data_IF_001385312467
#
_entry.id   IF_001385312467
#
_cell.length_a   1.000
_cell.length_b   1.000
_cell.length_c   1.000
_cell.angle_alpha   90.00
_cell.angle_beta   90.00
_cell.angle_gamma   90.00
#
_symmetry.space_group_name_H-M   'P 1'
#
loop_
_entity.id
_entity.type
_entity.pdbx_description
1 polymer ?
#
# COMPACT_ATOMS: atom_id res chain seq x y z
N UNK A 1 -59.99 6.24 55.34
CA UNK A 1 -60.58 5.21 54.44
C UNK A 1 -61.58 5.88 53.91
N UNK A 2 -61.66 5.86 52.96
CA UNK A 2 -62.46 6.86 51.31
C UNK A 2 -62.94 5.94 50.87
N UNK A 3 -62.91 4.30 50.38
CA UNK A 3 -63.03 3.83 49.66
C UNK A 3 -63.78 2.81 49.44
N UNK A 4 -64.83 2.76 51.02
CA UNK A 4 -65.63 1.58 51.61
C UNK A 4 -66.84 2.05 51.72
N UNK A 5 -67.71 1.89 50.52
CA UNK A 5 -69.30 2.47 50.52
C UNK A 5 -70.16 1.52 51.73
N UNK A 6 -69.73 0.67 52.07
CA UNK A 6 -70.86 -0.46 52.94
C UNK A 6 -69.29 -0.77 54.12
N UNK A 7 -69.25 -0.43 55.29
CA UNK A 7 -68.19 -0.56 55.96
C UNK A 7 -68.18 -1.95 56.83
N UNK A 8 -69.46 -2.75 57.07
CA UNK A 8 -69.18 -3.89 57.72
C UNK A 8 -68.84 -5.19 56.70
N UNK A 9 -68.32 -5.00 55.35
CA UNK A 9 -67.72 -5.77 54.58
C UNK A 9 -66.98 -5.19 53.21
N UNK A 10 -65.64 -5.37 53.40
CA UNK A 10 -64.69 -4.59 52.44
C UNK A 10 -65.07 -5.34 51.02
N UNK A 11 -64.77 -6.71 51.02
CA UNK A 11 -64.48 -6.97 49.56
C UNK A 11 -65.86 -6.93 48.87
N UNK A 12 -67.00 -6.63 49.45
CA UNK A 12 -68.58 -6.60 48.25
C UNK A 12 -68.27 -5.00 47.66
N UNK A 13 -68.11 -3.74 48.47
CA UNK A 13 -67.65 -2.87 48.44
C UNK A 13 -66.50 -2.63 47.06
N UNK A 14 -65.49 -3.02 47.37
CA UNK A 14 -64.26 -3.77 46.14
C UNK A 14 -64.84 -4.14 45.03
N UNK A 15 -66.01 -5.45 44.98
CA UNK A 15 -66.73 -5.86 43.66
C UNK A 15 -67.78 -4.82 43.28
N UNK A 16 -68.10 -3.77 43.79
CA UNK A 16 -68.87 -2.62 43.65
C UNK A 16 -68.45 -1.95 42.42
N UNK A 17 -66.93 -1.34 43.55
CA UNK A 17 -66.15 -0.56 42.58
C UNK A 17 -65.45 -1.42 41.05
N UNK A 18 -65.10 -2.15 40.95
CA UNK A 18 -64.68 -3.39 39.84
C UNK A 18 -65.74 -3.39 39.20
N UNK A 19 -66.90 -3.71 39.77
CA UNK A 19 -68.37 -3.73 38.11
C UNK A 19 -68.06 -2.25 37.33
N UNK A 20 -68.24 -0.82 38.16
CA UNK A 20 -68.60 -0.06 37.90
C UNK A 20 -67.01 0.63 37.13
N UNK A 21 -65.89 -0.14 37.58
CA UNK A 21 -64.71 0.47 36.49
C UNK A 21 -64.77 -0.46 35.20
N UNK A 22 -65.17 -1.56 35.39
CA UNK A 22 -65.41 -2.49 34.02
C UNK A 22 -66.32 -1.72 33.26
N UNK A 23 -67.34 -1.12 33.48
CA UNK A 23 -68.27 -0.55 32.75
C UNK A 23 -68.22 0.72 32.56
N UNK A 24 -67.17 1.34 32.76
CA UNK A 24 -66.59 2.94 32.72
C UNK A 24 -65.54 2.36 31.66
N UNK A 25 -64.85 1.45 31.69
CA UNK A 25 -63.66 0.54 30.76
C UNK A 25 -64.23 0.31 29.38
N UNK A 26 -65.89 -0.54 29.29
CA UNK A 26 -66.75 -0.88 28.15
C UNK A 26 -67.04 0.22 27.57
N UNK A 27 -68.18 1.27 28.01
CA UNK A 27 -68.04 2.44 27.08
C UNK A 27 -67.08 3.74 26.77
N UNK A 28 -66.06 3.30 26.98
CA UNK A 28 -64.61 4.14 26.86
C UNK A 28 -63.72 3.26 25.87
N UNK A 29 -64.42 2.10 25.31
CA UNK A 29 -63.75 0.85 24.60
C UNK A 29 -63.80 1.15 22.93
N UNK A 30 -64.56 2.56 22.48
CA UNK A 30 -64.18 2.87 21.23
C UNK A 30 -63.01 4.31 20.92
N UNK A 31 -63.30 5.29 22.02
CA UNK A 31 -62.22 6.38 21.51
C UNK A 31 -61.36 5.67 22.49
N UNK A 32 -60.80 4.74 23.46
CA UNK A 32 -59.71 4.18 23.65
C UNK A 32 -58.73 3.43 22.47
N UNK A 33 -59.23 2.56 22.05
CA UNK A 33 -59.36 1.85 20.77
C UNK A 33 -58.38 2.79 19.73
N UNK A 34 -59.18 3.98 19.27
CA UNK A 34 -58.90 5.33 17.98
C UNK A 34 -57.80 5.84 18.90
N UNK A 35 -57.69 6.59 19.91
CA UNK A 35 -56.51 7.13 20.47
C UNK A 35 -55.65 6.18 20.85
N UNK A 36 -55.00 4.98 20.58
CA UNK A 36 -53.93 4.06 20.81
C UNK A 36 -53.90 3.77 19.37
N UNK A 37 -54.89 3.42 18.60
CA UNK A 37 -54.60 3.41 16.91
C UNK A 37 -53.58 4.73 16.49
N UNK A 38 -54.41 5.64 16.86
CA UNK A 38 -53.68 7.37 15.83
C UNK A 38 -52.07 7.07 16.67
N UNK A 39 -52.19 7.19 18.47
CA UNK A 39 -50.49 7.23 18.54
C UNK A 39 -49.79 6.73 18.20
N UNK A 40 -50.41 4.70 18.25
CA UNK A 40 -49.48 3.73 17.05
C UNK A 40 -49.07 4.33 15.89
N UNK A 41 -49.83 5.01 15.15
CA UNK A 41 -49.51 5.14 13.48
C UNK A 41 -49.18 6.54 13.64
N UNK A 42 -48.78 7.74 14.20
CA UNK A 42 -48.65 8.68 14.53
C UNK A 42 -46.85 8.39 14.84
N UNK A 43 -46.57 7.60 15.61
CA UNK A 43 -45.01 6.87 16.28
C UNK A 43 -43.89 6.12 15.30
N UNK A 44 -45.41 5.36 14.45
CA UNK A 44 -44.88 4.31 13.46
C UNK A 44 -44.68 5.20 12.07
N UNK A 45 -45.12 6.30 11.76
CA UNK A 45 -45.40 7.00 10.69
C UNK A 45 -43.87 8.06 11.07
N UNK A 46 -44.03 8.58 11.95
CA UNK A 46 -42.40 9.38 12.33
C UNK A 46 -40.91 8.35 12.27
N UNK A 47 -41.02 7.21 12.66
CA UNK A 47 -39.98 6.31 12.76
C UNK A 47 -39.61 5.77 11.13
N UNK A 48 -41.16 6.11 10.67
CA UNK A 48 -41.01 5.39 8.76
C UNK A 48 -40.53 6.96 8.21
N UNK A 49 -40.56 7.99 8.86
CA UNK A 49 -39.97 8.99 7.87
C UNK A 49 -38.29 9.12 8.43
N UNK A 50 -37.81 9.41 9.65
CA UNK A 50 -36.56 9.24 10.07
C UNK A 50 -35.76 7.77 9.50
N UNK A 51 -35.99 6.83 9.01
CA UNK A 51 -35.65 5.80 8.46
C UNK A 51 -35.67 6.16 7.27
N UNK A 52 -36.64 6.68 6.23
CA UNK A 52 -36.40 6.77 4.99
C UNK A 52 -35.19 8.40 4.45
N UNK A 53 -35.06 9.64 5.78
CA UNK A 53 -34.29 10.43 5.41
C UNK A 53 -32.82 9.69 5.69
N UNK A 54 -32.47 8.74 6.47
CA UNK A 54 -30.97 8.37 6.50
C UNK A 54 -30.12 7.34 5.53
N UNK A 55 -31.69 6.79 5.37
CA UNK A 55 -31.62 6.21 3.64
C UNK A 55 -31.12 6.84 2.76
N UNK A 56 -32.13 7.82 2.82
CA UNK A 56 -31.13 9.23 1.75
C UNK A 56 -30.28 9.77 1.84
N UNK A 57 -29.71 10.19 3.48
CA UNK A 57 -28.72 10.57 3.64
C UNK A 57 -27.35 9.60 3.44
N UNK A 58 -27.74 8.23 3.53
CA UNK A 58 -26.84 7.11 3.32
C UNK A 58 -26.36 7.03 1.92
N UNK A 59 -27.60 7.19 1.02
CA UNK A 59 -26.87 6.62 -0.39
C UNK A 59 -26.54 8.43 -1.17
N UNK A 60 -26.59 9.54 -0.26
CA UNK A 60 -25.95 10.78 -1.03
C UNK A 60 -24.52 10.86 -0.39
N UNK A 61 -24.31 10.07 0.55
CA UNK A 61 -22.90 10.04 0.94
C UNK A 61 -21.89 9.04 0.03
N UNK A 62 -22.96 7.93 -0.04
CA UNK A 62 -22.28 6.93 -1.08
C UNK A 62 -21.67 7.65 -2.24
N UNK A 63 -22.55 8.11 -2.73
CA UNK A 63 -21.81 8.75 -4.07
C UNK A 63 -21.22 10.10 -4.13
N UNK A 64 -21.22 10.39 -2.97
CA UNK A 64 -20.05 11.81 -2.86
C UNK A 64 -18.59 10.81 -2.25
N UNK A 65 -18.99 9.90 -1.31
CA UNK A 65 -18.09 8.76 -1.22
C UNK A 65 -17.12 8.31 -2.43
N UNK A 66 -17.52 7.67 -2.97
CA UNK A 66 -17.01 7.05 -4.20
C UNK A 66 -16.61 8.08 -5.27
N UNK A 67 -17.17 9.31 -5.37
CA UNK A 67 -16.97 10.24 -6.49
C UNK A 67 -15.17 10.83 -5.91
N UNK A 68 -15.44 11.00 -4.69
CA UNK A 68 -13.90 11.46 -4.05
C UNK A 68 -12.53 10.21 -4.19
N UNK A 69 -13.22 9.23 -3.77
CA UNK A 69 -12.26 7.90 -4.29
C UNK A 69 -12.00 7.51 -5.56
N UNK A 70 -12.55 7.96 -6.39
CA UNK A 70 -12.14 7.49 -7.98
C UNK A 70 -11.78 9.09 -8.33
N UNK A 71 -11.80 9.68 -7.83
CA UNK A 71 -10.83 11.27 -8.47
C UNK A 71 -9.65 11.02 -7.68
N UNK A 72 -9.48 10.81 -6.21
CA UNK A 72 -8.29 10.55 -5.68
C UNK A 72 -7.47 9.66 -6.93
N UNK A 73 -8.36 8.19 -6.98
CA UNK A 73 -7.50 7.15 -7.44
C UNK A 73 -7.13 7.64 -9.46
N UNK A 74 -7.75 8.87 -9.52
CA UNK A 74 -7.39 8.81 -10.73
C UNK A 74 -6.62 9.93 -10.76
N UNK A 75 -6.44 10.88 -9.81
CA UNK A 75 -5.05 11.45 -9.64
C UNK A 75 -3.41 11.07 -9.25
N UNK A 76 -3.85 9.41 -8.58
CA UNK A 76 -2.72 8.83 -8.53
C UNK A 76 -2.19 7.73 -9.49
N UNK A 77 -3.00 7.86 -10.28
CA UNK A 77 -2.60 7.08 -11.59
C UNK A 77 -2.38 7.46 -13.06
N UNK A 78 -2.86 9.29 -12.40
CA UNK A 78 -2.18 10.26 -13.49
C UNK A 78 -1.14 10.09 -13.62
N UNK A 79 -0.56 10.50 -12.07
CA UNK A 79 0.54 11.17 -11.88
C UNK A 79 1.83 9.56 -12.04
N UNK A 80 1.27 8.66 -11.79
CA UNK A 80 2.17 7.52 -12.16
C UNK A 80 2.31 7.47 -13.48
N UNK A 81 1.23 7.28 -14.68
CA UNK A 81 1.65 7.39 -16.20
C UNK A 81 2.25 8.76 -16.77
N UNK A 82 1.75 9.82 -16.25
CA UNK A 82 2.91 11.22 -16.50
C UNK A 82 4.43 10.67 -16.06
N UNK A 83 4.73 10.21 -15.14
CA UNK A 83 6.14 9.76 -14.49
C UNK A 83 6.50 8.78 -15.90
N UNK A 84 5.88 7.48 -16.28
CA UNK A 84 6.39 6.55 -17.37
C UNK A 84 6.56 7.12 -18.62
N UNK A 85 5.35 8.30 -18.70
CA UNK A 85 5.82 8.52 -20.40
C UNK A 85 6.96 9.52 -19.68
N UNK A 86 7.57 10.92 -18.55
CA UNK A 86 8.61 11.36 -18.63
C UNK A 86 9.82 10.38 -18.68
N UNK A 87 9.46 8.95 -18.31
CA UNK A 87 10.63 7.77 -18.35
C UNK A 87 10.94 7.64 -19.28
N UNK A 88 10.28 7.25 -20.18
CA UNK A 88 9.85 6.72 -21.68
C UNK A 88 10.66 8.02 -22.92
N UNK A 89 10.21 9.18 -22.37
CA UNK A 89 10.71 10.43 -23.33
C UNK A 89 12.25 10.31 -22.79
N UNK A 90 12.77 9.79 -21.83
CA UNK A 90 13.49 10.11 -21.33
C UNK A 90 14.96 8.98 -22.29
N UNK A 91 14.32 7.86 -22.04
CA UNK A 91 14.76 6.40 -23.10
C UNK A 91 14.84 7.14 -24.20
N UNK A 92 13.89 7.54 -24.72
CA UNK A 92 13.42 7.67 -26.26
C UNK A 92 14.59 8.65 -26.86
N UNK A 93 14.98 9.85 -25.95
CA UNK A 93 16.05 10.60 -26.21
C UNK A 93 17.42 10.35 -26.26
N UNK A 94 17.79 9.55 -25.11
CA UNK A 94 18.59 9.16 -24.53
C UNK A 94 19.35 7.75 -25.41
N UNK A 95 18.60 6.86 -25.87
CA UNK A 95 18.87 5.48 -26.88
C UNK A 95 18.83 5.98 -27.91
N UNK A 96 17.72 6.47 -28.72
CA UNK A 96 17.13 6.75 -29.99
C UNK A 96 18.31 8.34 -30.83
N UNK A 97 18.71 8.62 -29.72
CA UNK A 97 19.23 10.00 -30.28
C UNK A 97 20.62 9.75 -30.59
N UNK A 98 21.38 7.93 -30.25
CA UNK A 98 22.40 7.79 -30.51
C UNK A 98 22.78 6.69 -31.61
N UNK A 99 21.26 6.60 -31.77
CA UNK A 99 21.34 5.05 -32.66
C UNK A 99 21.38 5.36 -34.50
N UNK A 100 21.60 7.07 -34.41
CA UNK A 100 22.09 6.77 -36.31
C UNK A 100 23.89 6.49 -35.89
N UNK A 101 24.34 6.69 -34.95
CA UNK A 101 25.58 6.42 -34.27
C UNK A 101 25.92 4.97 -34.25
N UNK A 102 25.01 4.14 -33.60
CA UNK A 102 24.95 3.03 -33.58
C UNK A 102 25.43 2.61 -34.78
N UNK A 103 23.89 2.62 -35.84
CA UNK A 103 23.84 2.39 -36.79
C UNK A 103 25.25 2.56 -38.07
N UNK A 104 26.14 3.63 -38.03
CA UNK A 104 27.50 4.01 -38.42
C UNK A 104 27.97 2.59 -37.92
N UNK A 105 28.26 2.72 -36.83
CA UNK A 105 29.15 1.90 -36.49
C UNK A 105 29.07 0.90 -36.55
N UNK A 106 27.93 -0.26 -36.96
CA UNK A 106 27.62 -1.40 -37.54
C UNK A 106 27.99 -1.57 -38.69
N UNK A 107 27.90 -0.53 -39.55
CA UNK A 107 28.53 -0.49 -41.23
C UNK A 107 29.67 -0.37 -41.37
N UNK A 108 30.56 0.43 -40.24
CA UNK A 108 31.32 0.48 -40.08
C UNK A 108 32.42 -1.01 -39.97
N UNK A 109 32.08 -1.25 -38.85
CA UNK A 109 32.56 -2.97 -38.23
C UNK A 109 32.22 -3.74 -39.53
N UNK A 110 31.25 -3.92 -39.98
CA UNK A 110 30.54 -4.77 -41.43
C UNK A 110 31.71 -4.74 -42.47
N UNK A 111 31.85 -3.29 -42.95
CA UNK A 111 33.18 -2.79 -44.27
C UNK A 111 34.04 -3.48 -44.11
N UNK A 112 34.49 -3.63 -42.46
CA UNK A 112 36.04 -3.62 -42.36
C UNK A 112 36.26 -5.77 -42.11
N UNK A 113 34.94 -5.81 -41.81
CA UNK A 113 35.31 -7.42 -41.67
C UNK A 113 34.93 -8.02 -43.23
N UNK A 114 34.18 -6.97 -44.11
CA UNK A 114 34.18 -7.63 -45.88
C UNK A 114 35.44 -7.06 -46.63
N UNK A 115 36.38 -6.35 -46.09
CA UNK A 115 37.51 -5.91 -47.19
C UNK A 115 38.53 -6.74 -46.65
N UNK A 116 39.10 -7.17 -45.03
CA UNK A 116 39.77 -8.54 -44.28
C UNK A 116 39.25 -9.85 -45.07
N UNK A 117 37.86 -9.88 -45.49
CA UNK A 117 37.54 -11.27 -46.16
C UNK A 117 38.01 -11.19 -47.54
N UNK A 118 38.09 -9.90 -48.14
CA UNK A 118 38.10 -9.56 -49.52
C UNK A 118 39.37 -10.28 -49.55
N UNK A 119 40.32 -9.49 -48.81
CA UNK A 119 41.87 -9.68 -48.71
C UNK A 119 41.91 -11.18 -48.17
N UNK A 120 41.49 -12.12 -47.86
CA UNK A 120 41.78 -12.92 -47.18
C UNK A 120 41.36 -14.42 -48.23
N UNK A 121 40.79 -13.64 -49.41
CA UNK A 121 39.94 -14.42 -50.90
C UNK A 121 41.05 -15.17 -51.37
N UNK A 122 40.62 -16.24 -52.24
CA UNK A 122 42.11 -17.28 -52.80
C UNK A 122 42.34 -16.79 -54.05
N UNK A 123 43.56 -16.03 -53.78
CA UNK A 123 44.29 -16.31 -55.48
C UNK A 123 45.09 -17.80 -56.01
N UNK A 124 44.45 -18.07 -57.03
CA UNK A 124 44.78 -19.83 -56.88
C UNK A 124 46.58 -19.80 -57.60
N UNK A 125 47.28 -20.16 -56.96
CA UNK A 125 49.07 -20.12 -57.17
C UNK A 125 49.15 -20.11 -58.89
N UNK A 126 49.72 -19.42 -59.77
CA UNK A 126 49.70 -19.25 -61.20
C UNK A 126 50.30 -20.82 -61.54
N UNK A 127 49.77 -21.37 -62.19
CA UNK A 127 50.10 -22.81 -62.57
C UNK A 127 51.14 -23.00 -63.27
N UNK A 128 52.07 -24.67 -62.92
CA UNK A 128 53.20 -24.45 -63.40
C UNK A 128 54.21 -24.17 -64.74
N UNK A 129 55.08 -23.32 -64.56
CA UNK A 129 55.34 -23.13 -66.20
C UNK A 129 56.07 -24.21 -66.79
N UNK A 130 56.20 -25.16 -65.93
CA UNK A 130 57.42 -26.15 -66.07
C UNK A 130 56.73 -27.37 -67.00
N UNK A 131 55.03 -27.06 -67.30
CA UNK A 131 54.45 -27.97 -67.86
C UNK A 131 54.80 -28.21 -69.03
N UNK A 132 54.93 -26.94 -69.94
CA UNK A 132 55.21 -26.57 -71.28
C UNK A 132 57.26 -27.24 -71.20
N UNK A 133 58.01 -27.22 -70.10
CA UNK A 133 59.55 -27.69 -69.96
C UNK A 133 59.53 -28.82 -70.19
N UNK A 134 58.66 -29.56 -69.24
CA UNK A 134 58.67 -31.19 -69.59
C UNK A 134 58.13 -31.54 -70.71
N UNK A 135 57.33 -31.18 -71.10
CA UNK A 135 56.64 -31.58 -72.49
C UNK A 135 57.72 -31.13 -73.90
N UNK A 136 58.60 -30.04 -73.82
CA UNK A 136 59.49 -30.15 -74.83
C UNK A 136 60.52 -31.08 -74.43
N UNK A 137 61.01 -31.46 -72.80
CA UNK A 137 61.75 -32.67 -72.92
C UNK A 137 61.94 -33.66 -73.39
N UNK A 138 60.31 -34.12 -72.97
CA UNK A 138 59.48 -35.29 -73.28
C UNK A 138 59.90 -35.86 -74.64
N UNK A 139 60.01 -34.73 -75.28
CA UNK A 139 59.69 -34.48 -76.94
C UNK A 139 61.60 -34.95 -77.30
N UNK A 140 62.31 -34.37 -76.37
CA UNK A 140 63.52 -34.55 -76.89
C UNK A 140 64.13 -35.97 -76.45
N UNK A 141 63.92 -36.35 -75.64
CA UNK A 141 64.12 -37.54 -74.69
C UNK A 141 64.01 -38.96 -75.70
N UNK A 142 63.17 -38.98 -76.54
CA UNK A 142 62.60 -40.03 -77.69
C UNK A 142 63.57 -39.70 -78.96
N UNK A 143 64.29 -38.25 -78.92
CA UNK A 143 65.34 -38.50 -79.75
C UNK A 143 66.92 -39.11 -79.64
N UNK A 144 67.10 -39.36 -78.83
CA UNK A 144 68.87 -39.15 -78.45
C UNK A 144 69.05 -40.16 -76.76
N UNK A 145 68.86 -41.51 -77.20
CA UNK A 145 69.21 -42.70 -75.96
C UNK A 145 70.58 -42.63 -75.61
N UNK A 146 71.14 -42.08 -74.51
CA UNK A 146 72.50 -42.54 -73.68
C UNK A 146 73.46 -41.10 -74.05
N UNK A 147 73.02 -39.86 -74.34
CA UNK A 147 74.17 -38.82 -73.83
C UNK A 147 73.96 -38.34 -72.63
N UNK A 148 75.28 -37.71 -72.32
CA UNK A 148 75.81 -37.73 -70.45
C UNK A 148 75.06 -36.24 -70.10
N UNK A 149 75.18 -35.20 -71.37
CA UNK A 149 74.51 -34.36 -71.26
C UNK A 149 72.99 -34.16 -71.00
N UNK A 150 72.09 -34.83 -71.59
CA UNK A 150 71.02 -34.79 -71.48
C UNK A 150 70.47 -35.57 -70.21
N UNK A 151 71.40 -36.38 -69.46
CA UNK A 151 71.38 -36.60 -67.90
C UNK A 151 71.08 -35.43 -67.20
N UNK A 152 72.48 -35.06 -67.24
CA UNK A 152 72.88 -33.45 -66.45
C UNK A 152 71.42 -32.63 -66.65
N UNK A 153 71.12 -32.42 -67.80
CA UNK A 153 69.88 -31.25 -68.10
C UNK A 153 68.62 -31.99 -67.14
N UNK A 154 68.16 -33.58 -67.37
CA UNK A 154 66.98 -34.12 -66.36
C UNK A 154 67.52 -33.66 -64.87
N UNK A 155 68.81 -34.14 -64.51
CA UNK A 155 69.08 -33.93 -63.05
C UNK A 155 68.94 -32.64 -62.83
N UNK A 156 69.53 -31.68 -63.22
CA UNK A 156 69.42 -29.75 -63.47
C UNK A 156 67.73 -29.68 -63.05
N UNK A 157 66.68 -29.92 -64.03
CA UNK A 157 64.91 -30.37 -63.74
C UNK A 157 64.85 -30.47 -63.04
N UNK A 158 65.18 -31.98 -62.57
CA UNK A 158 64.71 -33.06 -61.41
C UNK A 158 65.16 -31.63 -60.15
N UNK A 159 66.14 -31.01 -59.68
CA UNK A 159 66.51 -30.34 -59.26
C UNK A 159 65.86 -28.98 -58.82
N UNK A 160 65.53 -28.21 -60.08
CA UNK A 160 64.54 -27.19 -60.49
C UNK A 160 63.54 -27.42 -60.01
N UNK A 161 62.91 -28.84 -60.78
CA UNK A 161 61.16 -29.03 -59.93
C UNK A 161 61.27 -29.17 -58.41
N UNK A 162 62.28 -29.69 -57.73
CA UNK A 162 62.29 -29.76 -56.46
C UNK A 162 62.70 -28.57 -55.51
N UNK A 163 63.48 -27.88 -55.90
CA UNK A 163 63.51 -26.14 -56.03
C UNK A 163 62.29 -25.18 -55.96
N UNK A 164 61.30 -25.08 -56.52
CA UNK A 164 60.18 -24.24 -57.29
C UNK A 164 58.98 -25.38 -56.68
N UNK A 165 59.00 -26.56 -56.45
CA UNK A 165 57.95 -27.28 -55.84
C UNK A 165 57.78 -26.79 -54.39
N UNK A 166 59.21 -26.89 -53.74
CA UNK A 166 59.16 -26.34 -52.09
C UNK A 166 59.51 -24.71 -52.24
N UNK A 167 59.76 -23.78 -53.30
CA UNK A 167 58.89 -22.51 -52.88
C UNK A 167 57.75 -22.43 -53.23
N UNK A 168 56.96 -23.25 -53.95
CA UNK A 168 55.59 -22.95 -54.24
C UNK A 168 54.61 -23.64 -52.79
N UNK A 169 55.17 -24.68 -52.59
CA UNK A 169 54.63 -24.97 -50.57
C UNK A 169 55.31 -23.75 -49.87
N UNK A 170 56.09 -23.20 -49.68
CA UNK A 170 56.50 -22.45 -49.04
C UNK A 170 55.67 -20.90 -49.32
N UNK A 171 55.38 -20.45 -50.36
CA UNK A 171 54.57 -19.47 -50.75
C UNK A 171 52.80 -19.90 -50.25
N UNK A 172 53.15 -21.15 -50.62
CA UNK A 172 51.82 -21.49 -50.40
C UNK A 172 51.41 -21.37 -48.55
N UNK A 173 52.25 -22.12 -47.49
CA UNK A 173 52.37 -21.82 -46.54
C UNK A 173 52.02 -20.82 -45.66
N UNK A 174 53.01 -19.87 -46.16
CA UNK A 174 53.30 -18.42 -46.02
C UNK A 174 51.81 -17.20 -46.05
N UNK A 175 50.95 -17.40 -47.38
CA UNK A 175 49.75 -17.15 -48.03
C UNK A 175 48.59 -17.65 -46.88
N UNK A 176 48.74 -19.02 -46.54
CA UNK A 176 47.69 -19.63 -45.55
C UNK A 176 47.72 -19.51 -44.26
N UNK A 177 49.70 -18.74 -43.86
CA UNK A 177 49.70 -18.12 -42.57
C UNK A 177 48.82 -16.71 -42.24
N UNK A 178 49.34 -16.23 -43.29
CA UNK A 178 48.89 -14.38 -43.59
C UNK A 178 47.41 -14.64 -43.74
N UNK A 179 46.44 -15.64 -44.16
CA UNK A 179 45.19 -16.07 -44.07
C UNK A 179 44.83 -15.63 -42.78
N UNK A 180 45.20 -16.91 -42.34
CA UNK A 180 45.05 -16.99 -40.65
C UNK A 180 45.41 -15.59 -39.58
N UNK A 181 46.15 -15.24 -40.07
CA UNK A 181 46.35 -14.00 -39.41
C UNK A 181 45.30 -12.92 -39.39
N UNK A 182 45.10 -12.27 -40.87
CA UNK A 182 43.79 -11.28 -40.88
C UNK A 182 42.12 -12.22 -40.69
N UNK A 183 41.97 -13.60 -40.49
CA UNK A 183 40.87 -13.80 -40.02
C UNK A 183 40.87 -13.75 -38.45
N UNK A 184 41.87 -14.35 -37.90
CA UNK A 184 41.87 -13.64 -36.45
C UNK A 184 41.66 -12.70 -36.57
N UNK A 185 42.25 -11.55 -36.68
CA UNK A 185 42.35 -9.89 -36.80
C UNK A 185 41.15 -9.52 -37.00
N UNK A 186 40.06 -10.28 -37.74
CA UNK A 186 38.53 -9.83 -37.61
C UNK A 186 37.66 -10.51 -36.21
N UNK A 187 38.10 -11.06 -35.40
CA UNK A 187 37.83 -11.66 -34.30
C UNK A 187 37.12 -10.22 -33.71
N UNK A 188 38.42 -9.53 -33.04
CA UNK A 188 37.46 -8.64 -32.39
C UNK A 188 36.32 -7.64 -33.04
N UNK A 189 36.13 -7.15 -34.21
CA UNK A 189 35.49 -6.65 -34.55
C UNK A 189 33.77 -7.84 -34.73
N UNK A 190 34.09 -8.78 -35.13
CA UNK A 190 32.88 -9.76 -35.07
C UNK A 190 32.58 -9.58 -33.14
N UNK A 191 33.62 -9.04 -32.01
CA UNK A 191 33.10 -9.75 -30.92
C UNK A 191 32.11 -8.12 -30.43
N UNK A 192 32.43 -6.93 -31.31
CA UNK A 192 32.47 -5.34 -31.16
C UNK A 192 31.14 -5.45 -31.70
N UNK A 193 30.89 -6.31 -33.04
CA UNK A 193 29.60 -6.24 -33.84
C UNK A 193 28.44 -6.49 -32.85
N UNK A 194 28.64 -7.93 -32.54
CA UNK A 194 28.04 -8.31 -31.53
C UNK A 194 27.53 -7.72 -30.32
N UNK A 195 28.21 -6.76 -29.51
CA UNK A 195 27.91 -6.24 -28.53
C UNK A 195 27.54 -5.25 -28.57
N UNK A 196 27.65 -4.38 -29.88
CA UNK A 196 26.98 -3.49 -30.10
C UNK A 196 25.38 -3.57 -30.87
N UNK A 197 24.86 -4.93 -31.34
CA UNK A 197 24.03 -5.50 -31.78
C UNK A 197 23.10 -5.93 -30.33
N UNK A 198 23.81 -6.54 -29.68
CA UNK A 198 23.14 -6.78 -27.98
C UNK A 198 22.80 -5.92 -27.32
N UNK A 199 23.73 -4.31 -27.93
CA UNK A 199 23.37 -3.43 -26.85
C UNK A 199 21.89 -2.64 -27.06
N UNK A 200 21.63 -2.54 -28.12
CA UNK A 200 20.63 -2.31 -29.35
C UNK A 200 19.65 -3.12 -28.71
N UNK A 201 19.38 -4.44 -28.87
CA UNK A 201 18.33 -5.25 -28.55
C UNK A 201 18.04 -5.20 -26.91
N UNK A 202 18.92 -4.36 -26.27
CA UNK A 202 18.96 -4.46 -24.59
C UNK A 202 17.84 -2.97 -24.17
N UNK A 203 17.94 -2.13 -25.44
CA UNK A 203 17.15 -0.92 -25.11
C UNK A 203 15.90 -0.97 -26.08
N UNK A 204 15.43 -1.50 -27.27
CA UNK A 204 14.59 -2.08 -27.43
C UNK A 204 14.00 -2.68 -26.39
N UNK A 205 14.51 -3.79 -25.80
CA UNK A 205 13.78 -4.68 -24.97
C UNK A 205 12.88 -4.12 -23.18
N UNK A 206 13.96 -3.00 -22.90
CA UNK A 206 13.81 -2.17 -22.12
C UNK A 206 12.29 -0.94 -22.53
N UNK A 207 12.49 -0.69 -23.67
CA UNK A 207 11.11 -0.05 -24.22
C UNK A 207 10.37 -0.48 -23.86
N UNK A 208 10.03 -2.24 -24.67
CA UNK A 208 8.54 -2.63 -24.90
C UNK A 208 8.20 -3.14 -23.21
N UNK A 209 9.43 -3.14 -22.17
CA UNK A 209 8.86 -3.67 -20.94
C UNK A 209 8.19 -1.69 -20.52
N UNK A 210 8.38 -0.78 -20.98
CA UNK A 210 8.30 0.79 -20.57
C UNK A 210 6.74 0.39 -21.24
N UNK A 211 6.64 0.08 -22.48
CA UNK A 211 5.32 0.12 -22.87
C UNK A 211 4.20 -0.40 -22.83
N UNK A 212 4.80 -1.65 -21.99
CA UNK A 212 3.79 -2.38 -21.21
C UNK A 212 3.47 -2.37 -19.96
N UNK A 213 4.50 -1.77 -19.10
CA UNK A 213 4.00 -0.43 -17.55
C UNK A 213 3.09 0.38 -18.03
N UNK A 214 3.14 1.39 -19.32
CA UNK A 214 2.08 2.12 -19.36
C UNK A 214 0.71 1.66 -20.11
N UNK A 215 0.64 0.36 -21.19
CA UNK A 215 -0.73 0.00 -21.40
C UNK A 215 -1.48 -0.64 -19.97
N UNK A 216 -0.60 -0.95 -18.96
CA UNK A 216 -1.45 -1.44 -18.17
C UNK A 216 -1.42 -0.11 -16.80
N UNK A 217 -1.06 0.60 -16.75
CA UNK A 217 -1.69 2.22 -16.62
C UNK A 217 -2.71 2.59 -16.98
N UNK A 218 -2.37 2.53 -17.97
CA UNK A 218 -3.76 3.44 -19.14
C UNK A 218 -5.10 2.45 -19.03
N UNK A 219 -5.39 0.94 -18.72
CA UNK A 219 -5.77 0.38 -18.54
C UNK A 219 -6.96 -0.08 -17.46
N UNK A 220 -6.10 0.74 -16.35
CA UNK A 220 -6.50 1.15 -14.84
C UNK A 220 -7.09 2.37 -15.14
N UNK A 221 -6.67 3.08 -15.54
CA UNK A 221 -6.80 4.86 -16.39
C UNK A 221 -8.29 4.57 -16.05
N UNK A 222 -8.68 3.98 -17.41
CA UNK A 222 -9.59 4.25 -17.98
C UNK A 222 -11.22 3.31 -17.77
N UNK A 223 -10.65 2.04 -16.82
CA UNK A 223 -11.47 1.18 -15.39
C UNK A 223 -12.02 2.04 -14.69
N UNK A 224 -11.41 3.39 -14.37
CA UNK A 224 -11.81 4.41 -13.05
C UNK A 224 -12.62 5.30 -13.72
N UNK A 225 -11.99 5.70 -14.88
CA UNK A 225 -13.13 6.53 -15.76
C UNK A 225 -13.83 6.49 -15.90
N UNK A 226 -14.32 4.72 -16.62
CA UNK A 226 -15.58 4.07 -16.48
C UNK A 226 -16.37 4.15 -15.79
N UNK A 227 -16.16 4.30 -14.41
CA UNK A 227 -16.39 4.19 -13.16
C UNK A 227 -17.29 2.42 -12.96
N UNK A 228 -16.02 1.89 -13.41
CA UNK A 228 -16.82 0.10 -13.21
C UNK A 228 -16.58 0.04 -11.90
N UNK A 229 -17.49 -0.93 -10.93
CA UNK A 229 -17.90 -1.65 -9.91
C UNK A 229 -16.30 -2.21 -9.47
N UNK A 230 -15.76 -2.96 -10.08
CA UNK A 230 -14.70 -3.71 -10.47
C UNK A 230 -13.29 -2.64 -9.83
N UNK A 231 -13.18 -1.69 -10.42
CA UNK A 231 -12.58 -0.53 -10.47
C UNK A 231 -12.80 0.37 -9.01
N UNK A 232 -13.53 0.70 -8.13
CA UNK A 232 -14.27 1.10 -6.98
C UNK A 232 -14.22 -0.03 -6.29
N UNK A 233 -14.28 -0.93 -6.29
CA UNK A 233 -14.45 -2.24 -5.10
C UNK A 233 -12.63 -2.08 -4.88
N UNK A 234 -11.50 -2.41 -6.19
CA UNK A 234 -10.69 -2.33 -6.06
C UNK A 234 -9.64 -1.12 -4.87
N UNK A 235 -10.35 0.55 -5.60
CA UNK A 235 -9.85 1.26 -4.78
C UNK A 235 -9.89 1.00 -3.31
N UNK A 236 -11.22 0.80 -3.29
CA UNK A 236 -11.87 0.43 -1.30
C UNK A 236 -10.31 -0.87 -0.71
N UNK A 237 -10.13 -1.64 -1.73
CA UNK A 237 -9.53 -2.78 -0.76
C UNK A 237 -8.01 -2.10 -0.64
N UNK A 238 -7.28 -2.05 -1.66
CA UNK A 238 -5.88 -0.79 -1.82
C UNK A 238 -6.01 0.71 -0.47
N UNK A 239 -7.05 1.35 -0.54
CA UNK A 239 -7.35 1.73 1.09
C UNK A 239 -7.13 1.14 1.89
N UNK A 240 -7.55 0.58 2.40
CA UNK A 240 -7.73 -0.78 3.22
C UNK A 240 -6.87 -1.21 3.74
N UNK A 241 -5.82 -1.07 2.62
CA UNK A 241 -4.28 -2.74 2.70
C UNK A 241 -3.12 -0.92 2.79
N UNK A 242 -3.29 -0.01 2.23
CA UNK A 242 -2.59 1.33 2.90
C UNK A 242 -2.59 1.17 3.93
N UNK A 243 -3.99 1.73 4.59
CA UNK A 243 -4.27 2.34 5.95
C UNK A 243 -3.86 0.98 7.21
N UNK A 244 -3.38 -0.27 6.40
CA UNK A 244 -3.27 -1.47 7.91
C UNK A 244 -1.31 -1.40 7.82
N UNK A 245 -0.92 -1.26 6.15
CA UNK A 245 0.63 -1.03 6.58
C UNK A 245 1.10 0.03 7.13
N UNK A 246 -0.03 1.70 7.06
CA UNK A 246 0.69 2.67 7.57
C UNK A 246 0.21 2.39 9.02
N UNK A 247 -1.09 2.20 9.64
CA UNK A 247 -1.18 1.76 11.11
C UNK A 247 0.05 0.97 11.74
N UNK A 248 0.58 -0.31 10.87
CA UNK A 248 1.27 -1.30 11.81
C UNK A 248 2.44 -0.30 11.42
N UNK A 249 2.83 0.51 10.79
CA UNK A 249 3.82 1.72 10.73
C UNK A 249 4.33 2.47 11.82
N UNK A 250 3.21 3.39 11.22
CA UNK A 250 2.86 4.21 12.86
C UNK A 250 3.01 3.97 14.10
N UNK A 251 2.29 2.24 14.53
CA UNK A 251 2.31 2.14 15.43
C UNK A 251 3.93 1.23 16.38
N UNK A 252 4.74 0.96 15.22
CA UNK A 252 6.17 0.58 15.51
C UNK A 252 6.71 2.36 15.85
N UNK A 253 6.50 3.51 15.41
CA UNK A 253 6.94 4.61 15.38
C UNK A 253 6.63 5.31 16.81
N UNK A 254 5.55 5.19 16.66
CA UNK A 254 4.91 5.49 17.89
C UNK A 254 5.42 4.83 19.71
N UNK A 255 5.86 3.35 19.39
CA UNK A 255 6.45 2.26 20.41
C UNK A 255 8.26 3.15 20.23
N UNK A 256 8.77 3.63 19.34
CA UNK A 256 9.97 4.15 19.62
C UNK A 256 10.17 5.52 20.12
N UNK A 257 8.34 6.55 19.84
CA UNK A 257 8.31 7.39 20.56
C UNK A 257 8.09 7.08 22.00
N UNK A 258 7.76 6.24 22.41
CA UNK A 258 7.50 5.91 23.85
C UNK A 258 8.92 5.51 24.63
N UNK A 259 9.31 4.48 23.99
CA UNK A 259 10.84 4.59 24.51
C UNK A 259 12.11 5.90 24.42
N UNK A 260 11.69 6.69 23.33
CA UNK A 260 12.01 8.21 23.49
C UNK A 260 12.17 8.75 24.50
N UNK A 261 10.70 8.42 25.02
CA UNK A 261 10.44 9.41 25.97
C UNK A 261 10.80 8.89 27.54
N UNK A 262 10.63 7.30 27.67
CA UNK A 262 11.46 7.14 28.60
C UNK A 262 12.78 7.31 28.92
N UNK A 263 13.80 7.12 27.79
CA UNK A 263 15.24 7.30 27.99
C UNK A 263 15.20 8.93 28.21
N UNK A 264 14.50 9.72 28.33
CA UNK A 264 14.86 11.70 28.34
C UNK A 264 14.24 11.37 29.56
N UNK A 265 12.69 10.48 30.17
CA UNK A 265 12.69 10.98 31.53
C UNK A 265 13.28 10.37 32.53
N UNK A 266 13.90 9.44 32.69
CA UNK A 266 14.35 8.80 33.60
C UNK A 266 15.85 10.14 34.02
N UNK A 267 16.73 10.07 33.37
CA UNK A 267 17.39 11.25 33.68
C UNK A 267 17.32 12.45 34.47
N UNK A 268 16.36 12.80 33.90
CA UNK A 268 15.54 14.30 34.37
C UNK A 268 14.87 14.05 35.86
N UNK A 269 13.91 13.13 36.35
CA UNK A 269 13.98 12.73 37.54
C UNK A 269 14.06 13.09 38.73
N UNK A 270 15.82 13.07 38.56
CA UNK A 270 16.39 13.61 39.50
C UNK A 270 16.95 14.82 39.73
N UNK A 271 17.35 15.80 39.11
CA UNK A 271 17.14 17.29 38.96
C UNK A 271 15.89 18.12 39.12
N UNK A 272 14.80 17.02 38.81
CA UNK A 272 13.16 17.18 39.57
C UNK A 272 13.17 16.71 40.60
N UNK A 273 13.90 16.31 41.36
CA UNK A 273 13.38 15.94 43.19
C UNK A 273 13.22 17.20 43.88
N UNK A 274 13.52 18.35 43.41
CA UNK A 274 13.23 19.23 44.28
C UNK A 274 12.54 20.42 44.01
N UNK A 275 11.54 19.69 42.81
CA UNK A 275 10.39 20.79 42.35
C UNK A 275 9.26 19.98 42.51
N UNK A 276 8.10 20.32 42.90
CA UNK A 276 6.61 19.85 43.37
C UNK A 276 6.51 19.40 42.53
N UNK A 277 5.54 18.30 41.87
CA UNK A 277 4.83 17.63 41.00
C UNK A 277 3.77 18.59 40.48
N UNK A 278 3.43 18.83 39.25
CA UNK A 278 2.45 19.36 38.89
C UNK A 278 1.17 18.33 38.86
N UNK A 279 -0.07 18.65 39.38
CA UNK A 279 -0.99 17.74 39.38
C UNK A 279 -0.56 16.45 38.46
N UNK A 280 -0.17 16.20 39.71
CA UNK A 280 -0.33 14.12 39.47
C UNK A 280 0.98 13.59 38.61
N UNK A 281 1.47 14.80 37.45
CA UNK A 281 2.70 14.20 36.87
C UNK A 281 3.87 14.20 37.18
N UNK A 282 4.98 13.75 37.25
CA UNK A 282 6.70 14.72 37.70
C UNK A 282 7.00 15.64 36.50
N UNK A 283 7.64 16.22 36.93
CA UNK A 283 8.23 17.57 35.62
C UNK A 283 9.34 16.79 34.82
N UNK A 284 9.84 16.09 35.46
CA UNK A 284 10.85 14.96 34.21
C UNK A 284 9.92 14.31 33.01
N UNK A 285 8.57 13.92 33.33
CA UNK A 285 7.90 13.29 32.79
C UNK A 285 6.97 14.23 31.99
N UNK A 286 6.48 15.48 32.24
CA UNK A 286 6.45 16.74 31.82
C UNK A 286 7.13 17.14 30.14
N UNK A 287 8.69 17.31 31.01
CA UNK A 287 9.73 17.79 30.20
C UNK A 287 9.83 17.01 28.89
N UNK A 288 9.55 15.13 29.08
CA UNK A 288 10.34 14.53 28.25
C UNK A 288 8.88 14.74 27.37
N UNK A 289 7.36 14.19 27.69
CA UNK A 289 6.53 14.32 26.87
C UNK A 289 6.57 15.88 26.00
N UNK A 290 6.94 16.90 26.27
CA UNK A 290 6.99 18.09 25.55
C UNK A 290 8.24 18.03 24.47
N UNK A 291 9.08 17.10 24.97
CA UNK A 291 10.72 17.20 24.41
C UNK A 291 10.15 16.34 23.09
N UNK A 292 9.68 15.11 22.87
CA UNK A 292 9.51 14.57 22.01
C UNK A 292 7.82 14.48 21.19
N UNK A 293 6.99 15.59 21.81
CA UNK A 293 5.80 16.36 20.82
C UNK A 293 6.48 17.35 19.70
N UNK A 294 7.76 17.68 20.30
CA UNK A 294 8.50 19.42 19.98
C UNK A 294 9.06 18.44 18.77
N UNK A 295 10.05 17.37 18.80
CA UNK A 295 10.22 16.20 18.10
C UNK A 295 9.83 16.07 16.86
N UNK A 296 8.39 15.44 17.40
CA UNK A 296 7.55 14.97 15.89
C UNK A 296 6.95 16.02 15.29
N UNK A 297 6.55 17.61 15.79
CA UNK A 297 6.28 18.37 15.29
C UNK A 297 7.37 18.64 14.20
N UNK A 298 8.39 19.12 14.69
CA UNK A 298 9.68 19.19 13.65
C UNK A 298 9.95 18.68 12.61
N UNK A 299 9.84 17.04 13.11
CA UNK A 299 9.80 16.24 12.04
C UNK A 299 8.60 15.69 11.32
N UNK A 300 7.62 16.89 11.25
CA UNK A 300 6.68 16.71 10.65
C UNK A 300 6.78 17.60 9.27
N UNK A 301 7.04 18.76 9.99
CA UNK A 301 7.67 20.23 9.68
C UNK A 301 8.80 19.93 8.28
N UNK A 302 9.74 19.38 8.54
CA UNK A 302 10.95 19.05 8.09
C UNK A 302 10.27 18.11 6.84
N UNK A 303 9.69 17.23 7.04
CA UNK A 303 8.62 16.19 5.67
C UNK A 303 8.06 17.08 5.04
N UNK A 304 7.48 18.23 5.53
CA UNK A 304 6.35 18.91 4.46
C UNK A 304 7.81 19.74 3.85
N UNK A 305 8.51 20.04 4.02
CA UNK A 305 9.36 20.99 3.84
C UNK A 305 10.31 20.87 2.14
N UNK A 306 10.40 19.48 2.44
CA UNK A 306 11.56 18.38 1.64
C UNK A 306 10.24 17.52 0.62
N UNK A 307 9.22 17.77 0.31
CA UNK A 307 8.01 17.67 -0.45
C UNK A 307 7.48 16.08 0.11
N UNK A 308 8.18 15.19 0.84
CA UNK A 308 8.22 14.22 0.76
C UNK A 308 6.34 14.26 1.58
N UNK A 309 6.31 14.68 2.35
CA UNK A 309 4.70 14.57 2.79
C UNK A 309 3.87 16.12 2.46
N UNK A 310 2.50 15.83 2.14
CA UNK A 310 1.97 16.65 1.45
C UNK A 310 0.55 17.12 2.51
N UNK A 311 0.42 16.86 4.20
CA UNK A 311 -0.46 17.40 4.83
C UNK A 311 -0.57 19.37 5.06
N UNK A 312 0.70 19.56 4.60
CA UNK A 312 0.46 21.05 4.74
C UNK A 312 0.36 21.77 3.87
N UNK A 313 -0.21 22.08 2.65
CA UNK A 313 0.06 22.47 1.68
C UNK A 313 0.77 23.93 1.54
N UNK A 314 0.44 24.72 2.67
CA UNK A 314 0.59 26.19 3.04
C UNK A 314 1.88 26.34 2.54
N UNK A 315 3.09 25.32 3.24
CA UNK A 315 4.57 25.10 2.95
C UNK A 315 4.84 24.69 2.14
N UNK A 316 4.27 23.81 1.24
CA UNK A 316 4.63 23.92 -0.10
C UNK A 316 4.74 24.93 -1.13
N UNK A 317 4.19 26.29 -1.02
CA UNK A 317 4.03 27.23 -1.66
C UNK A 317 5.40 28.52 -1.00
N UNK A 318 6.07 28.11 -0.52
CA UNK A 318 7.20 28.89 -0.22
C UNK A 318 7.99 28.85 -1.38
N UNK A 319 8.65 30.33 -0.85
CA UNK A 319 10.04 30.62 -2.04
C UNK A 319 11.03 29.58 -1.56
N UNK A 320 12.10 29.27 -2.54
CA UNK A 320 13.16 28.33 -2.59
C UNK A 320 14.11 28.61 -1.35
N UNK A 321 14.51 29.84 -1.03
CA UNK A 321 15.19 30.68 -0.34
C UNK A 321 14.34 30.35 0.91
N UNK A 322 13.16 30.61 1.43
CA UNK A 322 12.93 30.29 2.45
C UNK A 322 12.59 28.74 3.18
N UNK A 323 12.49 27.93 2.24
CA UNK A 323 12.40 26.22 2.49
C UNK A 323 13.50 25.76 2.64
N UNK A 324 14.62 26.17 2.00
CA UNK A 324 16.14 25.80 2.21
C UNK A 324 16.42 25.91 3.66
N UNK A 325 16.15 27.36 4.49
CA UNK A 325 16.10 28.12 4.95
C UNK A 325 15.53 27.10 6.37
N UNK A 326 14.20 26.84 6.32
CA UNK A 326 13.27 26.31 7.05
C UNK A 326 13.97 24.76 7.22
N UNK A 327 14.31 24.21 6.37
CA UNK A 327 15.08 22.98 6.38
C UNK A 327 16.72 22.51 6.84
N UNK A 328 17.08 23.68 7.05
CA UNK A 328 18.58 23.75 7.41
C UNK A 328 18.01 24.43 8.83
N UNK A 329 17.57 24.92 9.72
CA UNK A 329 16.73 25.26 10.68
C UNK A 329 16.30 24.08 11.78
N UNK A 330 15.48 23.05 10.64
CA UNK A 330 14.50 22.25 11.17
C UNK A 330 15.75 20.86 11.49
N UNK A 331 16.72 20.77 10.83
CA UNK A 331 17.73 19.44 10.45
C UNK A 331 18.92 20.35 11.74
N UNK A 332 18.96 21.68 11.79
CA UNK A 332 20.28 21.52 12.90
C UNK A 332 19.64 21.67 14.33
N UNK A 333 18.18 21.83 14.56
CA UNK A 333 17.34 21.86 15.84
C UNK A 333 17.07 20.26 15.85
N UNK A 334 17.00 19.37 14.86
CA UNK A 334 16.98 18.10 15.65
C UNK A 334 18.45 17.49 16.03
N UNK A 335 19.84 18.15 15.52
CA UNK A 335 20.35 17.94 15.66
C UNK A 335 21.29 18.12 17.25
N UNK A 336 20.56 19.38 17.84
CA UNK A 336 20.64 19.95 18.99
C UNK A 336 20.04 19.06 19.67
N UNK A 337 18.58 18.13 19.46
CA UNK A 337 18.22 17.25 20.66
C UNK A 337 18.63 16.27 20.57
N UNK A 338 19.24 15.44 19.53
CA UNK A 338 19.84 14.40 19.58
C UNK A 338 21.21 14.30 20.42
N UNK A 339 21.50 15.35 19.97
CA UNK A 339 23.11 15.72 21.15
C UNK A 339 22.57 15.56 22.69
N UNK A 340 21.92 16.64 22.47
CA UNK A 340 21.47 16.87 24.57
C UNK A 340 20.72 15.25 24.82
N UNK A 341 19.89 14.82 23.93
CA UNK A 341 19.42 13.41 24.48
C UNK A 341 20.53 12.12 24.66
N UNK A 342 21.25 12.24 23.31
CA UNK A 342 22.52 11.44 23.68
C UNK A 342 23.43 11.81 25.11
N UNK A 343 23.80 13.37 25.22
CA UNK A 343 24.44 13.77 27.18
C UNK A 343 23.52 12.98 27.86
N UNK A 344 22.15 12.96 27.75
CA UNK A 344 21.37 12.45 28.94
C UNK A 344 21.51 11.01 29.54
N UNK A 345 21.35 10.20 28.29
CA UNK A 345 21.79 8.90 27.90
C UNK A 345 23.22 8.49 28.88
N UNK A 346 24.26 9.77 28.34
CA UNK A 346 25.68 8.99 28.98
C UNK A 346 25.65 9.06 30.37
N UNK A 347 25.05 10.63 30.96
CA UNK A 347 24.85 11.10 32.57
C UNK A 347 24.38 9.58 33.27
N UNK A 348 22.54 9.27 32.34
CA UNK A 348 22.36 8.13 32.95
C UNK A 348 23.24 6.57 33.57
N UNK A 349 24.22 6.73 32.44
CA UNK A 349 24.96 5.73 32.35
C UNK A 349 25.93 5.33 33.55
N UNK A 350 26.62 6.97 33.29
CA UNK A 350 27.74 6.84 34.23
C UNK A 350 27.07 6.80 36.34
N UNK A 351 26.04 7.26 35.73
CA UNK A 351 24.98 7.32 37.18
C UNK A 351 24.78 5.66 37.97
N UNK A 352 24.30 5.03 36.68
CA UNK A 352 24.56 3.77 37.37
C UNK A 352 25.58 2.69 37.54
N UNK A 353 26.00 3.28 36.63
CA UNK A 353 27.51 2.26 37.15
C UNK A 353 28.20 2.75 38.36
N UNK A 354 27.64 4.47 38.88
CA UNK A 354 28.76 4.69 39.92
C UNK A 354 27.83 4.10 41.52
N UNK A 355 26.34 4.14 41.39
CA UNK A 355 25.38 3.46 41.78
C UNK A 355 25.56 2.17 41.98
N UNK A 356 25.86 1.30 41.16
CA UNK A 356 26.46 0.13 41.23
C UNK A 356 27.85 -0.56 42.29
N UNK A 357 29.36 0.70 41.83
CA UNK A 357 30.04 0.52 42.24
C UNK A 357 30.09 0.72 43.67
N UNK A 358 29.33 2.10 44.33
CA UNK A 358 28.90 2.39 45.62
C UNK A 358 28.41 1.15 46.58
N UNK A 359 26.95 0.54 45.80
CA UNK A 359 26.32 -0.54 45.92
C UNK A 359 27.76 -1.68 46.50
N UNK A 360 28.32 -2.05 45.68
CA UNK A 360 29.38 -3.73 45.40
C UNK A 360 30.33 -2.94 46.64
N UNK A 361 30.98 -2.19 47.01
CA UNK A 361 32.21 -1.09 47.73
C UNK A 361 31.33 -1.58 49.27
N UNK A 362 30.04 -1.33 49.41
CA UNK A 362 29.24 -1.70 50.79
C UNK A 362 28.88 -3.04 51.10
N UNK A 363 28.87 -3.80 49.84
CA UNK A 363 28.31 -5.36 50.28
C UNK A 363 29.62 -6.30 50.64
N UNK A 364 30.70 -6.25 49.42
CA UNK A 364 32.15 -6.74 49.01
C UNK A 364 33.33 -6.20 49.83
N UNK A 365 33.24 -5.01 49.69
CA UNK A 365 34.60 -4.50 50.13
C UNK A 365 35.31 -3.76 49.25
N UNK A 366 36.35 -2.99 49.05
CA UNK A 366 36.25 -1.88 48.19
C UNK A 366 37.48 -2.72 47.56
N UNK A 367 38.38 -3.66 47.54
CA UNK A 367 39.29 -4.10 46.78
C UNK A 367 38.42 -4.52 45.54
N UNK A 368 37.38 -5.69 45.89
CA UNK A 368 36.89 -6.54 44.86
C UNK A 368 35.75 -5.43 43.99
N UNK A 369 35.40 -4.67 45.06
CA UNK A 369 34.54 -3.85 43.75
C UNK A 369 35.32 -2.77 42.89
N UNK A 370 36.30 -2.35 43.07
CA UNK A 370 37.24 -1.87 41.84
C UNK A 370 37.25 -2.28 41.03
N UNK A 371 37.68 -3.98 41.00
CA UNK A 371 38.16 -4.88 39.60
C UNK A 371 36.75 -5.35 38.76
N UNK A 372 35.76 -4.93 39.77
CA UNK A 372 34.38 -5.28 39.00
C UNK A 372 33.87 -4.06 37.87
N UNK A 373 34.15 -3.19 38.39
CA UNK A 373 33.87 -1.96 37.88
C UNK A 373 34.45 -1.46 36.98
N UNK A 374 35.81 -1.42 36.75
CA UNK A 374 36.51 -1.09 35.81
C UNK A 374 36.65 -1.69 34.40
N UNK A 375 35.75 -3.14 34.02
CA UNK A 375 35.41 -3.45 32.69
C UNK A 375 35.51 -2.97 31.93
N UNK A 376 36.04 -2.73 31.27
CA UNK A 376 36.03 -2.62 29.39
C UNK A 376 34.45 -3.03 28.74
N UNK A 377 34.20 -4.18 29.14
CA UNK A 377 32.86 -4.54 28.67
C UNK A 377 31.65 -3.63 29.12
N UNK A 378 31.96 -2.77 30.02
CA UNK A 378 30.64 -1.60 30.34
C UNK A 378 30.73 -0.58 29.21
N UNK A 379 31.58 -0.05 28.73
CA UNK A 379 31.56 0.45 27.22
C UNK A 379 31.03 0.51 25.92
N UNK A 380 30.80 -0.79 25.65
CA UNK A 380 30.13 -1.38 24.62
C UNK A 380 28.64 -1.08 25.02
N UNK A 381 27.91 -1.22 25.81
CA UNK A 381 26.35 -1.37 26.06
C UNK A 381 26.27 0.23 26.57
N UNK A 382 27.23 0.59 27.13
CA UNK A 382 26.82 2.57 27.00
C UNK A 382 27.29 3.61 25.70
N UNK A 383 27.91 3.10 24.75
CA UNK A 383 27.89 3.43 23.44
C UNK A 383 26.67 2.71 22.38
N UNK A 384 26.40 2.05 22.89
CA UNK A 384 25.07 1.36 21.89
C UNK A 384 23.94 2.54 22.62
N UNK A 385 23.86 2.42 24.04
CA UNK A 385 22.57 3.48 24.42
C UNK A 385 22.67 4.45 23.77
N UNK A 386 24.16 5.28 24.60
CA UNK A 386 24.05 6.56 23.35
C UNK A 386 23.69 6.76 22.17
N UNK A 387 24.09 6.04 21.39
CA UNK A 387 23.71 5.80 19.77
C UNK A 387 22.76 5.39 19.52
N UNK A 388 21.69 4.93 19.99
CA UNK A 388 20.10 4.38 20.15
C UNK A 388 19.24 5.86 20.30
N UNK A 389 19.96 6.54 21.31
CA UNK A 389 19.06 7.65 21.55
C UNK A 389 19.49 8.78 20.65
N UNK A 390 20.98 9.26 20.30
CA UNK A 390 20.97 9.77 19.66
C UNK A 390 20.19 9.79 18.17
N UNK A 391 19.82 8.77 17.79
CA UNK A 391 19.27 8.46 16.31
C UNK A 391 17.77 8.53 16.59
N UNK A 392 17.01 8.29 17.75
CA UNK A 392 15.55 8.47 17.96
C UNK A 392 15.30 9.86 17.17
N UNK A 393 15.91 11.04 17.36
CA UNK A 393 15.17 12.15 16.91
C UNK A 393 14.69 11.87 15.29
N UNK A 394 15.48 11.26 14.70
CA UNK A 394 16.02 11.65 13.14
C UNK A 394 14.85 10.01 12.93
N UNK A 395 14.49 8.91 13.58
CA UNK A 395 13.66 7.99 13.65
C UNK A 395 12.46 8.46 13.65
N UNK A 396 12.08 9.56 14.83
CA UNK A 396 10.89 9.85 14.78
C UNK A 396 10.39 11.13 14.05
N UNK A 397 11.16 11.48 12.46
CA UNK A 397 10.94 12.67 11.75
C UNK A 397 10.35 11.86 10.69
N UNK A 398 10.30 10.55 10.77
CA UNK A 398 9.50 9.82 9.89
C UNK A 398 8.03 9.09 9.86
N UNK A 399 7.70 9.88 11.43
CA UNK A 399 6.49 9.37 11.40
C UNK A 399 5.15 10.51 10.28
N UNK A 400 5.83 11.60 10.05
CA UNK A 400 5.46 12.11 9.48
C UNK A 400 4.40 11.12 7.91
N UNK A 401 5.39 10.35 7.23
CA UNK A 401 5.00 9.41 6.32
C UNK A 401 3.84 8.51 6.24
N UNK A 402 4.00 7.74 7.13
CA UNK A 402 3.07 6.78 7.73
C UNK A 402 1.40 7.59 8.04
N UNK A 403 2.00 8.34 8.65
CA UNK A 403 0.45 9.25 9.39
C UNK A 403 -0.07 10.27 8.25
N UNK A 404 0.41 10.32 6.97
CA UNK A 404 -0.05 10.89 5.97
C UNK A 404 -0.73 10.15 5.23
N UNK A 405 0.01 8.96 4.59
CA UNK A 405 -1.04 7.83 4.61
C UNK A 405 -2.33 7.28 5.17
N UNK A 406 -2.14 7.39 6.88
CA UNK A 406 -3.03 6.25 7.08
C UNK A 406 -4.59 8.26 7.52
N UNK A 407 -3.88 9.00 7.23
CA UNK A 407 -4.90 10.13 6.99
C UNK A 407 -6.01 10.26 5.88
N UNK A 408 -5.59 10.13 4.79
CA UNK A 408 -5.69 9.79 3.06
C UNK A 408 -6.62 8.62 3.55
N UNK A 409 -6.12 7.46 4.02
CA UNK A 409 -6.86 6.18 3.84
C UNK A 409 -7.88 6.02 4.56
N UNK A 410 -7.65 6.49 5.88
CA UNK A 410 -9.25 7.34 6.88
C UNK A 410 -9.79 7.84 6.93
N UNK A 411 -9.94 8.36 6.10
CA UNK A 411 -11.06 9.55 4.72
C UNK A 411 -12.05 8.34 4.21
N UNK A 412 -11.38 8.04 3.49
CA UNK A 412 -11.90 6.80 3.02
C UNK A 412 -12.88 5.43 3.70
N UNK A 413 -12.23 5.28 4.17
CA UNK A 413 -12.46 4.18 6.00
C UNK A 413 -13.83 4.71 6.41
N UNK A 414 -13.58 5.71 7.07
CA UNK A 414 -14.50 6.56 7.57
C UNK A 414 -15.88 6.72 6.54
N UNK A 415 -15.74 7.11 5.53
CA UNK A 415 -16.82 7.79 4.64
C UNK A 415 -17.64 6.50 4.63
N UNK A 416 -16.77 5.16 4.00
CA UNK A 416 -17.22 3.70 4.20
C UNK A 416 -18.39 3.34 5.41
N UNK A 417 -17.87 3.46 6.27
CA UNK A 417 -18.48 3.46 8.39
C UNK A 417 -19.00 4.19 8.12
N UNK A 418 -19.14 5.08 8.08
CA UNK A 418 -20.23 6.45 8.04
C UNK A 418 -21.76 5.81 7.21
N UNK A 419 -21.53 5.38 6.12
CA UNK A 419 -22.65 5.21 4.93
C UNK A 419 -23.10 3.89 5.89
N UNK A 420 -21.89 2.63 6.44
CA UNK A 420 -23.07 1.64 6.92
C UNK A 420 -23.42 2.17 8.14
N UNK A 421 -22.86 2.39 8.97
CA UNK A 421 -23.51 3.39 10.60
C UNK A 421 -24.72 3.73 9.77
N UNK A 422 -24.95 4.34 9.25
CA UNK A 422 -26.46 5.20 8.69
C UNK A 422 -27.56 4.40 8.56
N UNK A 423 -27.17 3.31 7.32
CA UNK A 423 -27.86 2.20 7.18
C UNK A 423 -27.96 1.11 8.18
N UNK A 424 -27.31 1.03 9.14
CA UNK A 424 -27.77 0.18 10.50
C UNK A 424 -28.23 0.79 11.53
N UNK A 425 -28.56 2.17 11.69
CA UNK A 425 -29.57 2.69 12.45
C UNK A 425 -30.92 2.94 11.50
N UNK A 426 -30.58 2.95 10.20
CA UNK A 426 -32.07 2.57 9.66
C UNK A 426 -32.66 1.40 9.97
N UNK A 427 -31.33 0.13 10.07
CA UNK A 427 -31.90 -0.97 10.67
C UNK A 427 -32.63 -1.27 11.83
N UNK A 428 -32.18 -0.18 12.58
CA UNK A 428 -33.03 -0.52 14.57
C UNK A 428 -33.76 0.21 14.27
N UNK A 429 -34.06 1.29 13.36
CA UNK A 429 -35.17 1.93 13.28
C UNK A 429 -36.07 1.07 13.13
N UNK A 430 -36.21 0.94 11.90
CA UNK A 430 -37.07 -0.40 11.43
C UNK A 430 -37.58 -1.83 12.44
N UNK A 431 -36.64 -2.36 13.14
CA UNK A 431 -36.75 -3.08 14.17
C UNK A 431 -37.79 -2.38 15.15
N UNK A 432 -37.30 -1.48 15.59
CA UNK A 432 -38.08 -0.47 16.75
C UNK A 432 -39.25 -0.18 16.09
N UNK A 433 -39.54 0.02 14.71
CA UNK A 433 -41.02 0.52 14.18
C UNK A 433 -42.00 -1.00 14.17
N UNK A 434 -41.27 -2.49 13.45
CA UNK A 434 -41.86 -3.16 14.00
C UNK A 434 -42.60 -3.56 15.92
N UNK A 435 -41.35 -3.40 16.28
CA UNK A 435 -41.94 -3.18 18.43
C UNK A 435 -42.86 -2.65 18.44
N UNK A 436 -42.42 -1.33 18.36
CA UNK A 436 -43.47 -0.30 18.66
C UNK A 436 -45.31 -1.08 17.88
N UNK A 437 -45.00 -1.40 17.05
CA UNK A 437 -46.66 -1.97 16.11
C UNK A 437 -46.82 -3.25 16.96
N UNK A 438 -45.94 -3.86 17.64
CA UNK A 438 -46.42 -5.19 17.94
C UNK A 438 -46.58 -4.83 19.53
N UNK A 439 -46.43 -3.49 20.40
CA UNK A 439 -46.87 -3.32 21.97
C UNK A 439 -47.80 -2.84 21.87
N UNK A 440 -48.32 -2.06 20.79
CA UNK A 440 -49.58 -1.08 20.57
C UNK A 440 -51.33 -2.06 20.28
N UNK A 441 -50.24 -3.37 19.98
CA UNK A 441 -51.18 -4.46 19.12
C UNK A 441 -51.33 -5.15 20.84
N UNK A 442 -50.49 -5.52 21.21
CA UNK A 442 -50.60 -6.08 22.53
C UNK A 442 -51.20 -5.76 24.03
N UNK A 443 -50.84 -4.25 23.22
CA UNK A 443 -51.82 -3.22 24.79
C UNK A 443 -53.36 -3.24 24.61
N UNK A 444 -53.54 -3.36 23.07
CA UNK A 444 -55.14 -3.82 22.70
C UNK A 444 -55.62 -4.56 23.05
N UNK A 445 -54.97 -6.12 22.80
CA UNK A 445 -55.17 -7.39 23.12
C UNK A 445 -55.29 -7.50 24.72
N UNK A 446 -54.64 -7.02 25.26
CA UNK A 446 -54.80 -6.87 27.00
C UNK A 446 -56.11 -6.01 27.72
N UNK A 447 -56.05 -4.93 26.72
CA UNK A 447 -57.25 -3.63 26.87
C UNK A 447 -58.39 -4.61 26.61
N UNK A 448 -58.64 -5.57 25.68
CA UNK A 448 -59.76 -6.51 25.35
C UNK A 448 -59.65 -7.83 25.61
N UNK A 449 -58.67 -8.22 26.63
CA UNK A 449 -58.87 -9.35 27.56
C UNK A 449 -59.63 -9.02 28.51
N UNK A 450 -59.37 -7.59 29.50
CA UNK A 450 -60.12 -6.87 30.84
C UNK A 450 -60.90 -7.16 30.52
N UNK A 451 -61.61 -6.61 29.73
CA UNK A 451 -63.08 -6.38 29.02
C UNK A 451 -63.95 -7.60 28.84
N UNK A 452 -63.21 -8.52 28.73
CA UNK A 452 -63.86 -9.66 28.03
C UNK A 452 -65.12 -10.77 28.68
N UNK A 453 -65.15 -10.53 30.05
CA UNK A 453 -66.70 -10.85 30.85
C UNK A 453 -67.73 -10.21 30.40
N UNK A 454 -67.75 -9.04 30.15
CA UNK A 454 -69.08 -8.16 29.60
C UNK A 454 -69.08 -8.48 28.23
N UNK A 455 -68.27 -8.68 27.36
CA UNK A 455 -68.17 -9.13 26.03
C UNK A 455 -69.32 -10.33 26.08
N UNK A 456 -68.36 -11.38 26.58
CA UNK A 456 -69.11 -12.82 26.49
C UNK A 456 -70.44 -12.50 26.59
N UNK A 457 -70.93 -12.26 27.76
CA UNK A 457 -72.65 -11.66 27.70
C UNK A 457 -73.29 -11.00 26.76
N UNK A 458 -72.14 -10.21 26.29
CA UNK A 458 -72.94 -9.38 24.72
C UNK A 458 -73.51 -10.40 23.62
N UNK A 459 -72.09 -10.66 23.24
CA UNK A 459 -72.05 -11.92 21.86
C UNK A 459 -73.14 -12.95 22.64
N UNK A 460 -73.37 -13.39 23.78
CA UNK A 460 -74.30 -15.05 23.94
C UNK A 460 -75.41 -14.32 23.67
N UNK A 461 -75.83 -13.05 24.24
CA UNK A 461 -76.95 -12.43 23.76
C UNK A 461 -77.55 -11.89 22.40
N UNK A 462 -76.52 -11.49 21.78
CA UNK A 462 -76.06 -11.37 20.15
C UNK A 462 -76.78 -12.49 19.45
N UNK A 463 -76.27 -13.82 19.31
CA UNK A 463 -76.14 -14.86 18.87
C UNK A 463 -77.57 -15.07 19.12
N UNK A 464 -78.04 -15.41 20.24
CA UNK A 464 -79.54 -15.52 20.74
C UNK A 464 -80.38 -14.88 19.59
N UNK A 465 -79.98 -13.50 19.45
CA UNK A 465 -80.93 -12.69 18.38
C UNK A 465 -80.95 -12.58 16.95
N UNK A 466 -79.55 -13.15 16.29
CA UNK A 466 -79.30 -13.63 15.23
C UNK A 466 -79.96 -14.66 15.13
N UNK A 467 -80.06 -16.08 16.05
CA UNK A 467 -80.50 -17.03 15.53
C UNK A 467 -81.72 -17.12 15.64
N UNK A 468 -82.63 -16.47 16.21
CA UNK A 468 -84.04 -15.51 16.21
C UNK A 468 -84.08 -15.27 15.49
N UNK A 469 -83.63 -13.90 14.80
CA UNK A 469 -83.56 -13.54 13.02
C UNK A 469 -83.24 -14.77 12.29
N UNK A 470 -82.62 -15.13 11.73
CA UNK A 470 -82.96 -16.53 11.20
C UNK A 470 -83.85 -17.41 11.42
N UNK A 471 -84.51 -18.00 12.42
CA UNK A 471 -85.36 -18.67 12.64
C UNK A 471 -86.91 -17.89 12.22
N UNK A 472 -86.96 -16.90 12.45
CA UNK A 472 -88.18 -15.89 11.93
C UNK A 472 -88.30 -15.67 10.30
N UNK A 473 -86.72 -15.48 9.75
CA UNK A 473 -87.09 -15.14 8.21
C UNK A 473 -87.09 -17.01 7.43
N UNK A 474 -86.60 -18.12 8.17
CA UNK A 474 -87.25 -19.14 7.49
C UNK A 474 -88.76 -19.41 7.71
N UNK A 475 -89.55 -18.83 9.30
CA UNK A 475 -90.92 -18.95 8.82
C UNK A 475 -91.70 -18.30 7.81
N UNK A 476 -91.25 -17.03 7.99
CA UNK A 476 -91.70 -15.94 6.85
C UNK A 476 -91.36 -16.56 5.14
N UNK A 477 -90.74 -17.49 5.03
CA UNK A 477 -90.65 -17.87 3.75
C UNK A 477 -91.50 -19.17 3.24
N UNK A 478 -91.79 -19.58 4.51
CA UNK A 478 -92.69 -21.06 3.96
C UNK A 478 -93.65 -20.57 4.81
N UNK A 479 -94.45 -19.37 4.62
CA UNK A 479 -96.00 -18.98 4.77
C UNK A 479 -96.33 -18.18 3.17
N UNK A 480 -95.76 -18.49 2.16
CA UNK A 480 -95.58 -17.88 1.07
C UNK A 480 -95.54 -19.12 -0.11
N UNK A 481 -95.80 -20.19 0.51
CA UNK A 481 -96.31 -21.59 -0.12
C UNK A 481 -97.45 -21.99 0.22
#
# INVERSE_FOLDING_TARGET
MTWILIPERPVESALLWAVVFIAILYFARQPVRRLVSLVAASLVSLLRSQRLALLNSASQLDVRNTKVLREQGRIHVERQLNHHFHRVKEIVEDDFSGYPLVQKEISQLITRIEEDYHQSAEVPPDGPEWVEAIEAIANLREAQKGNATILKVVEELCHGLKTEQAKAAANYRNSVAVRHKLLHAMMPYWRKLNNTIERVGGSFKNLIIKAAEIDQALERYQSIQSGSDAATRMLYVSSFANFLKSAIILACLLAGAYLNYQFIALPMTVDAAFIEPLSGFSIAQLSSLITVLLEIALGVFLMEALHVTHMLPAFGSLTERKRSALIGMAISMLVVFALTQSGLAFYDSVRHQTAATTAAVVSEGAELAAASSASVGSLIPRAAQMMIVFLMPFILMFIAIPMESLIDSTRVLLGFFAVQLLRFIGFIIKLLTVLVQQLFNLLLAIYDLIIFLPLWFERKIQNKKNTAKAKTKASRQGAQA
#
